data_IF_118583090263
#
_entry.id   IF_118583090263
#
_cell.length_a   1.000
_cell.length_b   1.000
_cell.length_c   1.000
_cell.angle_alpha   90.00
_cell.angle_beta   90.00
_cell.angle_gamma   90.00
#
_symmetry.space_group_name_H-M   'P 1'
#
loop_
_entity.id
_entity.type
_entity.pdbx_description
1 polymer ?
#
# COMPACT_ATOMS: atom_id res chain seq x y z
N UNK A 1 -6.52 61.29 -6.33
CA UNK A 1 -7.58 61.89 -5.99
C UNK A 1 -8.10 62.46 -7.33
N UNK A 2 -9.23 61.93 -7.48
CA UNK A 2 -10.10 62.37 -9.18
C UNK A 2 -9.08 61.84 -10.53
N UNK A 3 -9.76 60.77 -10.98
CA UNK A 3 -10.08 61.28 -12.54
C UNK A 3 -11.57 61.29 -12.89
N UNK A 4 -12.37 61.49 -13.39
CA UNK A 4 -13.46 62.06 -13.99
C UNK A 4 -14.05 61.71 -15.34
N UNK A 5 -14.76 61.03 -15.83
CA UNK A 5 -15.16 60.10 -16.87
C UNK A 5 -14.39 60.60 -18.55
N UNK A 6 -14.67 59.91 -19.64
CA UNK A 6 -14.94 60.13 -20.71
C UNK A 6 -15.65 59.37 -21.56
N UNK A 7 -16.32 60.11 -21.57
CA UNK A 7 -17.59 59.05 -22.60
C UNK A 7 -17.02 59.09 -24.27
N UNK A 8 -17.36 57.69 -25.21
CA UNK A 8 -17.39 58.08 -26.40
C UNK A 8 -18.81 56.91 -27.15
N UNK A 9 -19.88 57.21 -27.67
CA UNK A 9 -21.00 56.95 -27.71
C UNK A 9 -20.96 56.38 -29.46
N UNK A 10 -21.40 55.94 -29.72
CA UNK A 10 -22.23 55.19 -30.91
C UNK A 10 -21.52 54.74 -32.29
N UNK A 11 -21.54 53.14 -32.56
CA UNK A 11 -21.96 52.48 -33.77
C UNK A 11 -22.14 51.38 -33.65
N UNK A 12 -23.54 50.80 -33.19
CA UNK A 12 -24.77 50.70 -34.58
C UNK A 12 -24.69 50.04 -35.39
N UNK A 13 -25.18 48.99 -35.46
CA UNK A 13 -25.54 47.89 -35.91
C UNK A 13 -26.56 46.67 -35.85
N UNK A 14 -28.01 47.56 -36.11
CA UNK A 14 -28.88 46.56 -36.03
C UNK A 14 -28.73 44.90 -36.56
N UNK A 15 -28.90 44.01 -36.09
CA UNK A 15 -30.43 42.74 -36.39
C UNK A 15 -30.56 42.56 -37.65
N UNK A 16 -30.66 41.26 -37.61
CA UNK A 16 -31.44 39.95 -38.58
C UNK A 16 -31.58 39.36 -38.23
N UNK A 17 -32.80 39.09 -36.94
CA UNK A 17 -33.94 38.00 -37.82
C UNK A 17 -33.67 36.49 -37.46
N UNK A 18 -34.61 36.01 -36.23
CA UNK A 18 -35.63 35.12 -36.46
C UNK A 18 -34.67 33.56 -36.79
N UNK A 19 -34.33 32.47 -35.58
CA UNK A 19 -35.09 31.54 -35.30
C UNK A 19 -34.76 31.01 -34.04
N UNK A 20 -35.97 31.43 -33.21
CA UNK A 20 -35.96 30.72 -31.96
C UNK A 20 -36.69 29.63 -31.82
N UNK A 21 -35.54 28.52 -31.53
CA UNK A 21 -36.03 27.33 -31.20
C UNK A 21 -35.73 27.03 -29.72
N UNK A 22 -37.42 27.45 -29.25
CA UNK A 22 -37.55 27.08 -27.93
C UNK A 22 -37.74 25.71 -28.14
N UNK A 23 -37.16 24.69 -27.38
CA UNK A 23 -37.45 23.24 -26.99
C UNK A 23 -36.52 21.95 -26.23
N UNK A 24 -36.90 22.26 -24.82
CA UNK A 24 -36.08 21.25 -23.86
C UNK A 24 -35.08 21.87 -22.96
N UNK A 25 -35.23 22.39 -22.30
CA UNK A 25 -35.13 22.12 -20.25
C UNK A 25 -35.22 20.43 -20.50
N UNK A 26 -33.95 20.15 -20.59
CA UNK A 26 -33.93 18.29 -19.64
C UNK A 26 -32.82 19.05 -18.75
N UNK A 27 -33.35 19.23 -17.74
CA UNK A 27 -32.61 18.76 -16.50
C UNK A 27 -31.97 17.49 -16.28
N UNK A 28 -31.18 17.01 -16.88
CA UNK A 28 -30.76 15.65 -16.71
C UNK A 28 -29.92 15.49 -14.92
N UNK A 29 -31.03 15.75 -13.73
CA UNK A 29 -30.64 14.97 -12.68
C UNK A 29 -29.42 13.84 -13.13
N UNK A 30 -28.47 14.13 -12.56
CA UNK A 30 -27.47 13.37 -12.40
C UNK A 30 -27.62 12.75 -11.26
N UNK A 31 -28.12 11.93 -11.44
CA UNK A 31 -28.07 11.10 -10.10
C UNK A 31 -26.80 10.43 -9.66
N UNK A 32 -26.20 10.78 -8.66
CA UNK A 32 -24.75 10.04 -8.03
C UNK A 32 -25.46 8.63 -7.43
N UNK A 33 -24.82 7.68 -8.37
CA UNK A 33 -24.98 6.29 -8.46
C UNK A 33 -24.10 6.35 -6.94
N UNK A 34 -23.90 5.78 -5.80
CA UNK A 34 -23.10 5.64 -5.26
C UNK A 34 -21.96 4.40 -5.82
N UNK A 35 -21.14 4.54 -5.39
CA UNK A 35 -20.27 3.65 -6.32
C UNK A 35 -20.49 2.67 -5.16
N UNK A 36 -20.76 1.41 -5.55
CA UNK A 36 -20.90 0.40 -4.29
C UNK A 36 -18.87 -0.53 -4.42
N UNK A 37 -18.35 0.61 -3.61
CA UNK A 37 -17.06 0.01 -3.01
C UNK A 37 -17.00 -1.40 -3.30
N UNK A 38 -16.76 -2.72 -4.03
CA UNK A 38 -16.81 -4.03 -3.97
C UNK A 38 -15.95 -3.87 -2.49
N UNK A 39 -16.24 -3.98 -1.27
CA UNK A 39 -15.97 -4.29 0.40
C UNK A 39 -15.38 -6.22 -0.21
N UNK A 40 -14.53 -5.99 -0.62
CA UNK A 40 -13.76 -7.47 -0.58
C UNK A 40 -13.08 -7.39 0.70
N UNK A 41 -14.11 -8.45 1.75
CA UNK A 41 -13.59 -9.07 2.52
C UNK A 41 -12.38 -9.50 2.63
N UNK A 42 -12.16 -8.80 3.51
CA UNK A 42 -10.05 -9.29 3.88
C UNK A 42 -10.18 -10.47 4.60
N UNK A 43 -10.06 -11.65 3.50
CA UNK A 43 -9.66 -12.78 5.12
C UNK A 43 -8.90 -12.71 5.97
N UNK A 44 -8.69 -13.44 7.25
CA UNK A 44 -7.94 -13.65 7.97
C UNK A 44 -6.72 -13.76 7.40
N UNK A 45 -5.49 -13.38 7.79
CA UNK A 45 -4.00 -14.08 7.51
C UNK A 45 -3.99 -14.94 8.19
N UNK A 46 -3.25 -15.86 7.77
CA UNK A 46 -3.08 -17.27 7.59
C UNK A 46 -1.33 -17.58 7.96
N UNK A 47 -0.46 -18.41 8.82
CA UNK A 47 0.58 -18.63 8.83
C UNK A 47 1.02 -19.46 7.13
N UNK A 48 1.76 -18.99 6.47
CA UNK A 48 2.00 -19.26 4.84
C UNK A 48 3.03 -20.96 5.39
N UNK A 49 2.93 -22.17 4.78
CA UNK A 49 3.51 -23.20 4.67
C UNK A 49 4.75 -22.71 4.41
N UNK A 50 6.41 -23.29 4.43
CA UNK A 50 7.29 -23.09 4.23
C UNK A 50 7.46 -24.12 3.02
N UNK A 51 8.42 -23.27 2.30
CA UNK A 51 8.70 -24.51 0.74
C UNK A 51 9.97 -25.37 0.78
N UNK A 52 10.32 -25.45 2.07
CA UNK A 52 11.06 -26.89 2.00
C UNK A 52 10.87 -27.35 3.65
N UNK A 53 11.66 -28.13 3.97
CA UNK A 53 11.90 -28.83 5.32
C UNK A 53 11.99 -27.49 6.10
N UNK A 54 12.14 -27.95 7.17
CA UNK A 54 12.82 -26.64 8.51
C UNK A 54 14.96 -27.34 8.27
N UNK A 55 15.31 -28.42 8.33
CA UNK A 55 16.57 -28.94 8.39
C UNK A 55 16.95 -28.41 7.27
N UNK A 56 16.29 -28.26 6.14
CA UNK A 56 16.90 -27.87 4.68
C UNK A 56 18.07 -26.74 4.13
N UNK A 57 17.97 -26.13 5.18
CA UNK A 57 19.49 -24.84 4.99
C UNK A 57 20.82 -25.40 6.44
N UNK A 58 20.35 -26.41 6.64
CA UNK A 58 21.39 -27.19 7.21
C UNK A 58 22.94 -26.44 6.67
N UNK A 59 23.77 -26.59 6.61
CA UNK A 59 24.51 -26.39 8.28
C UNK A 59 24.44 -24.80 8.51
N UNK A 60 23.48 -23.89 8.03
CA UNK A 60 23.99 -22.91 7.80
C UNK A 60 22.49 -22.08 8.64
N UNK A 61 21.56 -22.60 8.93
CA UNK A 61 20.70 -22.10 9.85
C UNK A 61 20.33 -24.05 10.58
N UNK A 62 19.82 -23.26 11.62
CA UNK A 62 19.73 -24.70 12.33
C UNK A 62 18.00 -24.91 12.22
N UNK A 63 18.11 -26.14 12.51
CA UNK A 63 16.53 -26.67 11.95
C UNK A 63 15.43 -26.52 13.34
N UNK A 64 15.86 -26.82 14.29
CA UNK A 64 15.24 -26.12 15.67
C UNK A 64 14.94 -24.82 15.71
N UNK A 65 15.71 -23.78 15.32
CA UNK A 65 15.49 -22.13 15.31
C UNK A 65 14.37 -22.06 13.82
N UNK A 66 14.57 -22.76 12.63
CA UNK A 66 13.93 -22.38 12.27
C UNK A 66 12.18 -22.79 12.23
N UNK A 67 12.16 -24.12 13.36
CA UNK A 67 10.93 -24.40 13.69
C UNK A 67 10.52 -23.48 14.59
N UNK A 68 11.29 -22.52 15.63
CA UNK A 68 10.69 -22.04 16.79
C UNK A 68 10.18 -20.83 16.00
N UNK A 69 11.04 -20.39 15.14
CA UNK A 69 11.06 -18.79 14.51
C UNK A 69 9.54 -18.97 13.22
N UNK A 70 9.09 -20.27 13.22
CA UNK A 70 7.84 -20.39 11.96
C UNK A 70 6.78 -20.56 13.09
N UNK A 71 6.94 -21.30 13.61
CA UNK A 71 5.56 -22.18 14.55
C UNK A 71 5.09 -21.21 15.92
N UNK A 72 6.38 -20.26 16.16
CA UNK A 72 5.90 -19.72 17.38
C UNK A 72 5.96 -18.25 16.82
N UNK A 73 7.75 -17.38 16.44
CA UNK A 73 7.12 -15.97 16.17
C UNK A 73 6.63 -15.72 14.95
N UNK A 74 6.53 -16.00 13.83
CA UNK A 74 5.53 -15.67 13.00
C UNK A 74 4.24 -15.94 13.27
N UNK A 75 4.35 -17.19 13.89
CA UNK A 75 2.58 -17.68 14.46
C UNK A 75 2.01 -16.63 15.09
N UNK A 76 2.73 -15.89 16.48
CA UNK A 76 2.41 -14.74 17.31
C UNK A 76 2.18 -13.40 16.53
N UNK A 77 2.91 -12.69 15.20
CA UNK A 77 2.36 -11.75 14.52
C UNK A 77 1.33 -11.60 13.75
N UNK A 78 1.07 -13.23 13.22
CA UNK A 78 -0.40 -13.84 12.52
C UNK A 78 -1.64 -13.52 13.80
N UNK A 79 -1.24 -14.40 14.63
CA UNK A 79 -2.71 -14.12 15.40
C UNK A 79 -3.09 -12.91 16.24
N UNK A 80 -1.75 -11.55 16.15
CA UNK A 80 -1.73 -10.60 16.94
C UNK A 80 -2.31 -9.82 15.92
N UNK A 81 -2.08 -9.87 14.69
CA UNK A 81 -2.47 -9.32 13.52
C UNK A 81 -4.03 -9.54 13.41
N UNK A 82 -4.79 -10.68 13.43
CA UNK A 82 -5.68 -10.58 13.22
C UNK A 82 -6.59 -10.05 14.37
N UNK A 83 -5.97 -10.52 16.11
CA UNK A 83 -6.79 -9.56 16.71
C UNK A 83 -6.93 -8.34 16.45
N UNK A 84 -5.93 -7.75 15.96
CA UNK A 84 -5.84 -5.87 16.06
C UNK A 84 -6.40 -5.23 14.97
N UNK A 85 -6.68 -6.19 13.84
CA UNK A 85 -8.00 -5.98 12.87
C UNK A 85 -9.17 -6.19 12.98
N UNK A 86 -9.89 -7.00 13.66
CA UNK A 86 -10.98 -7.50 14.48
C UNK A 86 -11.28 -6.04 15.07
N UNK A 87 -10.15 -5.60 15.94
CA UNK A 87 -10.40 -4.79 17.04
C UNK A 87 -10.79 -3.42 16.13
N UNK A 88 -9.71 -2.91 15.52
CA UNK A 88 -9.55 -1.84 14.40
C UNK A 88 -11.16 -1.83 13.65
N UNK A 89 -11.96 -3.02 12.79
CA UNK A 89 -12.94 -3.00 12.61
C UNK A 89 -14.32 -2.58 13.44
N UNK A 90 -14.01 -2.87 14.24
CA UNK A 90 -15.19 -2.70 15.39
C UNK A 90 -15.17 -1.24 16.06
N UNK A 91 -13.88 -0.94 16.01
CA UNK A 91 -13.83 1.02 16.10
C UNK A 91 -14.15 1.63 14.97
N UNK A 92 -13.87 1.15 14.01
CA UNK A 92 -14.35 2.19 12.66
C UNK A 92 -16.04 1.68 12.37
N UNK A 93 -16.24 0.93 12.81
CA UNK A 93 -18.19 0.57 12.92
C UNK A 93 -18.90 1.18 13.65
N UNK A 94 -17.63 2.00 14.91
CA UNK A 94 -18.19 2.78 16.16
C UNK A 94 -17.70 3.91 16.15
N UNK A 95 -17.20 4.67 14.67
CA UNK A 95 -16.79 5.74 14.62
C UNK A 95 -16.00 6.22 15.56
N UNK A 96 -14.89 5.07 16.51
CA UNK A 96 -13.69 5.29 17.40
C UNK A 96 -12.64 5.47 17.32
N UNK A 97 -12.38 7.18 16.89
CA UNK A 97 -11.44 7.80 16.49
C UNK A 97 -9.80 6.86 17.67
N UNK A 98 -10.44 7.27 18.55
CA UNK A 98 -9.35 6.64 19.49
C UNK A 98 -8.61 5.71 19.63
N UNK A 99 -9.77 4.86 19.80
CA UNK A 99 -9.49 3.50 19.63
C UNK A 99 -8.74 3.22 18.15
N UNK A 100 -9.26 3.39 17.57
CA UNK A 100 -8.55 3.73 15.67
C UNK A 100 -7.13 3.75 15.77
N UNK A 101 -6.50 4.90 16.47
CA UNK A 101 -5.40 5.95 16.49
C UNK A 101 -4.57 4.57 17.45
N UNK A 102 -4.84 4.44 19.05
CA UNK A 102 -4.49 3.82 19.60
C UNK A 102 -3.92 2.31 19.21
N UNK A 103 -4.82 1.70 18.21
CA UNK A 103 -4.74 0.18 17.86
C UNK A 103 -3.53 0.37 16.63
N UNK A 104 -3.01 1.50 16.28
CA UNK A 104 -1.67 2.02 15.35
C UNK A 104 -0.47 1.07 15.06
N UNK A 105 0.29 1.42 16.55
CA UNK A 105 1.30 0.56 17.03
C UNK A 105 1.14 -1.27 16.75
N UNK A 106 0.04 -1.59 17.46
CA UNK A 106 -0.12 -3.04 17.14
C UNK A 106 -0.49 -3.43 15.80
N UNK A 107 -1.02 -2.99 14.80
CA UNK A 107 -1.06 -2.96 13.53
C UNK A 107 0.27 -2.82 12.95
N UNK A 108 0.76 -2.36 12.91
CA UNK A 108 2.29 -1.86 12.09
C UNK A 108 3.24 -3.03 12.91
N UNK A 109 2.98 -3.25 14.12
CA UNK A 109 4.10 -4.20 14.13
C UNK A 109 3.82 -5.34 13.92
N UNK A 110 2.80 -5.69 14.38
CA UNK A 110 2.30 -7.49 14.13
C UNK A 110 2.36 -7.56 12.63
N UNK A 111 2.12 -6.38 11.49
CA UNK A 111 1.80 -6.57 9.95
C UNK A 111 2.84 -6.28 9.80
N UNK A 112 4.16 -5.64 10.04
CA UNK A 112 5.49 -5.62 9.77
C UNK A 112 6.51 -6.56 10.14
N UNK A 113 5.58 -7.88 11.29
CA UNK A 113 6.49 -9.03 11.88
C UNK A 113 5.73 -10.13 10.55
N UNK A 114 4.33 -9.79 10.25
CA UNK A 114 3.84 -10.98 9.15
C UNK A 114 4.65 -10.64 7.62
N UNK A 115 4.85 -9.61 7.20
CA UNK A 115 5.13 -9.39 5.93
C UNK A 115 6.78 -9.25 5.90
N UNK A 116 7.55 -8.98 6.58
CA UNK A 116 8.82 -9.81 6.72
C UNK A 116 9.10 -10.50 7.14
N UNK A 117 8.35 -11.73 7.81
CA UNK A 117 8.73 -13.35 8.13
C UNK A 117 8.13 -13.63 6.66
N UNK A 118 6.89 -13.72 5.94
CA UNK A 118 6.49 -14.10 4.62
C UNK A 118 7.52 -13.68 3.39
N UNK A 119 8.22 -13.00 3.76
CA UNK A 119 9.53 -12.22 2.65
C UNK A 119 10.87 -13.21 3.01
N UNK A 120 10.70 -13.32 4.08
CA UNK A 120 12.23 -14.01 4.71
C UNK A 120 12.41 -15.47 4.41
N UNK A 121 11.53 -16.19 4.25
CA UNK A 121 10.74 -17.16 3.81
C UNK A 121 11.24 -17.93 2.62
N UNK A 122 10.80 -16.48 1.23
CA UNK A 122 10.53 -17.04 0.27
C UNK A 122 12.39 -16.78 -0.47
N UNK A 123 13.11 -16.15 0.33
CA UNK A 123 14.54 -15.44 0.25
C UNK A 123 15.25 -15.85 0.39
N UNK A 124 14.91 -17.87 1.05
CA UNK A 124 15.83 -18.66 1.41
C UNK A 124 15.72 -19.80 -0.05
N UNK A 125 16.73 -20.78 0.20
CA UNK A 125 17.07 -21.58 -0.69
C UNK A 125 18.22 -22.30 0.01
N UNK A 126 17.52 -24.13 -0.23
CA UNK A 126 18.61 -25.25 -0.04
C UNK A 126 19.53 -25.18 -0.95
N UNK A 127 18.97 -24.68 -2.34
CA UNK A 127 19.59 -24.37 -3.57
C UNK A 127 20.29 -23.16 -4.14
N UNK A 128 20.75 -21.78 -3.01
CA UNK A 128 20.14 -20.77 -3.00
C UNK A 128 22.42 -20.91 -2.96
N UNK A 129 22.59 -19.10 -3.08
CA UNK A 129 24.25 -18.91 -3.03
C UNK A 129 24.56 -18.31 -3.97
N UNK A 130 25.56 -18.42 -4.90
CA UNK A 130 26.25 -17.01 -5.49
C UNK A 130 26.25 -15.95 -5.72
N UNK A 131 26.57 -15.41 -6.79
CA UNK A 131 26.02 -14.49 -7.10
C UNK A 131 25.02 -13.91 -8.07
N UNK A 132 24.26 -12.97 -7.29
CA UNK A 132 22.92 -12.53 -8.54
C UNK A 132 23.09 -12.51 -9.99
N UNK A 133 22.38 -12.86 -10.39
CA UNK A 133 22.84 -13.03 -12.25
C UNK A 133 21.20 -12.02 -12.63
N UNK A 134 22.09 -11.41 -13.77
CA UNK A 134 20.99 -10.84 -14.97
C UNK A 134 21.09 -9.50 -14.34
N UNK A 135 19.77 -8.48 -14.58
CA UNK A 135 19.86 -6.96 -14.01
C UNK A 135 20.51 -6.96 -12.37
N UNK A 136 20.32 -7.46 -11.70
CA UNK A 136 20.88 -7.35 -10.22
C UNK A 136 22.19 -7.66 -10.53
N UNK A 137 23.05 -7.81 -11.48
CA UNK A 137 24.52 -7.94 -11.86
C UNK A 137 25.14 -6.36 -12.29
N UNK A 138 24.37 -5.82 -12.60
CA UNK A 138 24.54 -4.60 -12.97
C UNK A 138 24.55 -3.19 -12.14
N UNK A 139 24.01 -3.63 -10.74
CA UNK A 139 24.10 -2.99 -9.52
C UNK A 139 25.53 -3.25 -8.79
N UNK A 140 26.60 -4.05 -9.37
CA UNK A 140 27.92 -3.97 -9.19
C UNK A 140 28.74 -2.94 -9.10
N UNK A 141 28.77 -2.19 -9.75
CA UNK A 141 29.79 -0.85 -9.58
C UNK A 141 29.86 -0.05 -9.03
N UNK A 142 28.65 -0.36 -8.47
CA UNK A 142 28.88 0.67 -6.80
C UNK A 142 29.37 0.07 -5.63
N UNK A 143 29.44 -1.46 -5.19
CA UNK A 143 30.23 -1.84 -4.37
C UNK A 143 31.56 -2.24 -4.10
N UNK A 144 31.94 -2.02 -5.28
CA UNK A 144 33.27 -2.22 -5.51
C UNK A 144 34.61 -1.13 -5.35
N UNK A 145 33.61 0.43 -4.38
CA UNK A 145 34.43 1.37 -3.55
C UNK A 145 35.02 0.75 -2.54
N UNK A 146 33.93 0.08 -1.66
CA UNK A 146 33.82 -0.19 -0.33
C UNK A 146 35.18 -1.45 0.10
N UNK A 147 35.05 -2.19 -0.72
CA UNK A 147 36.17 -3.33 -0.65
C UNK A 147 37.99 -2.77 -0.77
N UNK A 148 37.97 -1.44 -1.10
CA UNK A 148 39.54 -1.11 -1.31
C UNK A 148 39.63 -0.30 0.03
N UNK A 149 39.63 -0.32 1.30
CA UNK A 149 39.50 0.12 2.06
C UNK A 149 40.12 -0.42 3.60
N UNK A 150 40.99 -1.73 3.39
CA UNK A 150 41.53 -2.44 4.27
C UNK A 150 43.30 -2.25 3.56
N UNK A 151 43.80 -1.65 3.14
CA UNK A 151 45.26 -1.25 2.90
C UNK A 151 46.14 0.43 3.29
N UNK A 152 44.88 0.26 4.57
CA UNK A 152 46.14 1.44 5.63
C UNK A 152 45.78 1.17 7.02
#
# INVERSE_FOLDING_TARGET
>A
MSLKPGTHALRGLLVSSESVCVLCLSSTSRKLVPALGALGSRQKHSLPDLPYDYGALEPYINAQIMQLHHNKHHAAYVNNLNIAEEKYKEALAKDDVTTQIALQPALKFNGGGHINHSIFWTNLSPNGGGEPKGRYTLMHPFLHFVHNRNNC
#
